data_IF_204845196313
#
_entry.id   IF_204845196313
#
_cell.length_a   1.000
_cell.length_b   1.000
_cell.length_c   1.000
_cell.angle_alpha   90.00
_cell.angle_beta   90.00
_cell.angle_gamma   90.00
#
_symmetry.space_group_name_H-M   'P 1'
#
loop_
_entity.id
_entity.type
_entity.pdbx_description
1 polymer ?
#
# COMPACT_ATOMS: atom_id res chain seq x y z
N UNK A 1 1.00 -3.59 -2.33
CA UNK A 1 0.61 -2.09 -3.15
C UNK A 1 0.92 -1.65 -4.17
N UNK A 2 2.43 -1.09 -4.32
CA UNK A 2 2.97 -0.90 -5.48
C UNK A 2 2.93 -1.76 -6.39
N UNK A 3 3.33 -3.22 -6.28
CA UNK A 3 3.47 -3.65 -7.64
C UNK A 3 1.31 -3.98 -8.00
N UNK A 4 0.40 -4.23 -7.56
CA UNK A 4 -0.85 -4.15 -7.77
C UNK A 4 -0.97 -2.48 -8.84
N UNK A 5 -0.41 -1.49 -8.11
CA UNK A 5 -0.70 -0.29 -9.07
C UNK A 5 -0.06 -0.54 -10.63
N UNK A 6 1.41 -0.48 -10.10
CA UNK A 6 2.71 -0.42 -11.70
C UNK A 6 1.67 -1.59 -12.21
N UNK A 7 1.66 -2.70 -12.25
CA UNK A 7 1.42 -3.68 -12.64
C UNK A 7 -0.35 -3.34 -13.13
N UNK A 8 -1.49 -2.90 -12.62
CA UNK A 8 -2.67 -2.48 -13.23
C UNK A 8 -2.29 -1.40 -14.49
N UNK A 9 -1.47 -0.62 -14.34
CA UNK A 9 -0.75 0.83 -14.77
C UNK A 9 -0.63 0.18 -16.21
N UNK A 10 0.53 -1.06 -16.16
CA UNK A 10 1.17 -1.22 -17.20
C UNK A 10 0.14 -2.42 -17.69
N UNK A 11 -0.66 -2.84 -17.51
CA UNK A 11 -1.56 -3.84 -18.45
C UNK A 11 -3.00 -2.94 -18.94
N UNK A 12 -3.19 -1.61 -17.75
CA UNK A 12 -4.69 -0.72 -18.83
C UNK A 12 -3.50 0.10 -20.12
N UNK A 13 -2.19 0.41 -19.59
CA UNK A 13 -1.58 1.00 -21.11
C UNK A 13 -1.41 0.44 -21.94
N UNK A 14 -1.02 -1.39 -21.98
CA UNK A 14 -1.17 -2.13 -22.81
C UNK A 14 -2.27 -2.61 -23.53
N UNK A 15 -4.12 -2.43 -22.46
CA UNK A 15 -4.76 -2.40 -23.32
C UNK A 15 -5.43 -1.53 -24.58
N UNK A 16 -5.09 -0.30 -24.13
CA UNK A 16 -5.59 0.60 -25.09
C UNK A 16 -4.48 0.76 -26.62
N UNK A 17 -3.29 -0.10 -26.35
CA UNK A 17 -2.70 -0.22 -27.70
C UNK A 17 -3.06 -1.39 -28.48
N UNK A 18 -3.72 -2.23 -27.64
CA UNK A 18 -3.98 -3.59 -28.32
C UNK A 18 -5.72 -3.47 -28.76
N UNK A 19 -6.45 -2.78 -27.92
CA UNK A 19 -7.91 -2.53 -27.89
C UNK A 19 -8.22 -1.23 -27.71
N UNK A 20 -9.23 -0.58 -28.82
CA UNK A 20 -10.08 0.44 -28.91
C UNK A 20 -11.50 0.00 -28.00
N UNK A 21 -11.60 -1.56 -27.60
CA UNK A 21 -12.96 -1.85 -26.97
C UNK A 21 -13.69 -1.35 -26.06
N UNK A 22 -12.79 -0.88 -24.77
CA UNK A 22 -12.67 -0.29 -23.57
C UNK A 22 -12.92 1.31 -23.39
N UNK A 23 -12.54 2.18 -24.61
CA UNK A 23 -12.47 3.44 -24.86
C UNK A 23 -11.69 4.03 -23.78
N UNK A 24 -10.54 3.73 -23.21
CA UNK A 24 -10.15 3.83 -21.57
C UNK A 24 -9.20 5.39 -21.93
N UNK A 25 -9.64 6.11 -21.47
CA UNK A 25 -8.49 7.85 -21.71
C UNK A 25 -7.58 7.88 -20.24
N UNK A 26 -6.80 8.76 -20.50
CA UNK A 26 -5.17 8.38 -19.45
C UNK A 26 -5.92 9.29 -18.29
N UNK A 27 -7.00 9.75 -17.91
CA UNK A 27 -8.06 9.73 -16.81
C UNK A 27 -8.62 8.93 -15.82
N UNK A 28 -9.11 7.72 -17.04
CA UNK A 28 -9.58 6.35 -16.40
C UNK A 28 -8.33 5.31 -16.03
N UNK A 29 -6.74 5.69 -17.00
CA UNK A 29 -5.84 4.54 -16.24
C UNK A 29 -5.50 5.02 -15.05
N UNK A 30 -5.55 6.63 -14.59
CA UNK A 30 -5.04 7.25 -13.52
C UNK A 30 -5.99 7.00 -12.28
N UNK A 31 -7.38 6.62 -12.89
CA UNK A 31 -8.31 6.51 -12.12
C UNK A 31 -8.42 5.31 -11.84
N UNK A 32 -8.49 4.51 -12.52
CA UNK A 32 -7.91 2.98 -12.02
C UNK A 32 -6.71 2.50 -11.35
N UNK A 33 -6.00 2.99 -12.00
CA UNK A 33 -4.84 2.66 -11.16
C UNK A 33 -4.32 2.75 -9.51
N UNK A 34 -5.28 4.36 -9.04
CA UNK A 34 -5.08 4.88 -7.71
C UNK A 34 -6.27 3.92 -7.47
N UNK A 35 -7.69 3.53 -7.82
CA UNK A 35 -8.53 2.37 -6.91
C UNK A 35 -7.81 1.25 -6.83
N UNK A 36 -6.87 0.80 -7.83
CA UNK A 36 -7.15 -0.32 -7.50
C UNK A 36 -6.58 -0.76 -6.27
N UNK A 37 -5.23 0.37 -5.39
CA UNK A 37 -4.52 0.04 -4.17
C UNK A 37 -6.13 -0.21 -2.69
N UNK A 38 -7.18 0.26 -3.39
CA UNK A 38 -7.82 -0.51 -2.27
C UNK A 38 -9.04 -1.74 -2.34
N UNK A 39 -8.51 -2.61 -3.83
CA UNK A 39 -9.14 -3.90 -3.59
C UNK A 39 -9.43 -4.41 -2.50
N UNK A 40 -8.47 -4.61 -1.77
CA UNK A 40 -8.14 -5.72 -0.26
C UNK A 40 -8.64 -5.22 0.70
N UNK A 41 -9.45 -3.88 1.12
CA UNK A 41 -9.43 -2.67 2.07
C UNK A 41 -10.52 -3.34 2.92
N UNK A 42 -10.93 -4.37 2.65
CA UNK A 42 -12.48 -5.38 3.28
C UNK A 42 -11.82 -6.51 3.99
N UNK A 43 -10.58 -6.34 3.96
CA UNK A 43 -9.94 -7.62 4.65
C UNK A 43 -9.50 -7.33 6.14
N UNK A 44 -9.51 -5.87 6.31
CA UNK A 44 -9.40 -5.53 7.91
C UNK A 44 -10.68 -6.05 8.88
N UNK A 45 -11.95 -6.40 8.33
CA UNK A 45 -13.28 -7.06 8.67
C UNK A 45 -12.60 -8.52 8.71
N UNK A 46 -11.84 -9.38 8.12
CA UNK A 46 -11.73 -10.34 8.42
C UNK A 46 -10.85 -10.78 9.94
N UNK A 47 -11.12 -11.95 10.42
CA UNK A 47 -10.53 -12.23 11.67
C UNK A 47 -9.22 -12.64 11.62
N UNK A 48 -8.49 -12.18 12.47
CA UNK A 48 -6.71 -12.29 12.48
C UNK A 48 -6.55 -13.75 12.43
N UNK A 49 -7.55 -14.62 12.90
CA UNK A 49 -6.95 -16.36 13.14
C UNK A 49 -6.95 -16.91 11.79
N UNK A 50 -8.33 -16.10 11.07
CA UNK A 50 -8.25 -16.72 9.40
C UNK A 50 -7.22 -16.17 8.31
N UNK A 51 -7.13 -15.20 8.73
CA UNK A 51 -6.15 -13.94 8.06
C UNK A 51 -5.03 -14.37 7.73
N UNK A 52 -4.46 -14.69 8.66
CA UNK A 52 -3.10 -15.38 9.44
C UNK A 52 -2.64 -16.47 9.43
N UNK A 53 -3.98 -17.65 9.21
CA UNK A 53 -3.77 -19.03 9.26
C UNK A 53 -2.32 -19.61 8.31
N UNK A 54 -1.79 -20.30 9.34
CA UNK A 54 -0.32 -20.89 9.01
C UNK A 54 -1.01 -22.23 7.55
N UNK A 55 -1.56 -22.04 7.11
CA UNK A 55 -2.55 -23.42 6.06
C UNK A 55 -3.74 -22.81 5.05
N UNK A 56 -3.84 -24.11 4.64
CA UNK A 56 -5.27 -24.06 3.89
C UNK A 56 -6.09 -23.88 4.67
N UNK A 57 -7.16 -22.54 4.37
CA UNK A 57 -8.51 -22.70 5.17
C UNK A 57 -9.33 -23.89 4.54
N UNK A 58 -10.20 -23.72 5.62
CA UNK A 58 -11.55 -24.85 5.46
C UNK A 58 -12.26 -24.01 4.55
N UNK A 59 -13.70 -25.20 4.55
CA UNK A 59 -14.81 -24.08 3.58
C UNK A 59 -15.40 -23.24 4.41
N UNK A 60 -15.64 -23.13 5.37
CA UNK A 60 -16.11 -22.40 6.32
C UNK A 60 -15.04 -20.91 6.59
N UNK A 61 -14.20 -21.20 6.25
CA UNK A 61 -12.67 -20.42 6.80
C UNK A 61 -12.79 -19.29 5.78
N UNK A 62 -12.90 -20.18 4.49
CA UNK A 62 -12.76 -19.37 3.09
C UNK A 62 -14.19 -18.72 2.69
N UNK A 63 -15.33 -19.01 3.08
CA UNK A 63 -16.58 -18.71 2.79
C UNK A 63 -16.49 -17.18 4.02
N UNK A 64 -15.88 -17.03 5.17
CA UNK A 64 -15.81 -15.80 5.46
C UNK A 64 -14.51 -15.20 4.95
N UNK A 65 -13.41 -15.16 4.72
CA UNK A 65 -12.19 -14.77 3.59
C UNK A 65 -13.30 -14.09 2.21
N UNK A 66 -13.52 -14.59 1.91
CA UNK A 66 -14.52 -14.32 0.55
C UNK A 66 -15.73 -12.56 0.90
N UNK A 67 -15.62 -12.55 2.19
CA UNK A 67 -16.75 -11.02 2.32
C UNK A 67 -16.15 -10.23 2.28
N UNK A 68 -15.04 -10.18 2.13
CA UNK A 68 -13.86 -8.97 2.21
C UNK A 68 -14.16 -8.32 1.10
N UNK A 69 -14.62 -8.52 -0.21
CA UNK A 69 -14.90 -8.08 -1.76
C UNK A 69 -16.40 -7.32 -1.10
N UNK A 70 -16.95 -7.77 -0.47
CA UNK A 70 -18.39 -7.24 -0.10
C UNK A 70 -18.09 -6.06 1.13
N UNK A 71 -17.68 -6.28 2.27
CA UNK A 71 -16.99 -5.54 3.05
C UNK A 71 -16.26 -4.43 3.05
N UNK A 72 -15.17 -4.54 1.97
CA UNK A 72 -14.56 -3.40 0.86
C UNK A 72 -15.59 -2.94 0.46
N UNK A 73 -16.36 -2.90 -0.54
CA UNK A 73 -17.34 -2.20 -1.12
C UNK A 73 -18.49 -1.73 -0.44
N UNK A 74 -18.90 -2.12 0.68
CA UNK A 74 -19.61 -1.17 1.81
C UNK A 74 -18.79 -0.28 2.51
N UNK A 75 -17.63 -0.48 3.04
CA UNK A 75 -16.33 0.63 3.22
C UNK A 75 -16.29 1.56 2.05
N UNK A 76 -16.18 1.52 1.41
CA UNK A 76 -15.80 2.39 0.05
C UNK A 76 -17.31 3.56 -0.10
N UNK A 77 -18.63 2.57 -0.21
CA UNK A 77 -20.04 3.46 -0.17
C UNK A 77 -20.27 4.06 1.24
N UNK A 78 -19.19 3.56 2.52
CA UNK A 78 -20.22 4.34 3.93
C UNK A 78 -19.00 5.72 3.67
N UNK A 79 -18.04 5.85 2.71
CA UNK A 79 -16.80 6.90 3.16
C UNK A 79 -18.02 8.22 2.41
N UNK A 80 -17.31 9.29 3.58
CA UNK A 80 -18.20 10.87 2.85
C UNK A 80 -17.55 11.61 1.91
N UNK A 81 -17.40 10.60 0.77
CA UNK A 81 -17.65 11.42 -0.29
C UNK A 81 -18.81 11.25 -1.15
N UNK A 82 -18.82 12.19 -2.11
CA UNK A 82 -20.04 12.01 -2.94
C UNK A 82 -20.13 10.87 -3.69
N UNK A 83 -21.47 10.01 -3.26
CA UNK A 83 -21.56 8.45 -4.16
C UNK A 83 -20.71 8.79 -5.88
N UNK A 84 -21.44 9.97 -6.07
CA UNK A 84 -20.82 9.97 -7.87
C UNK A 84 -19.44 10.04 -7.98
N UNK A 85 -18.48 10.27 -7.17
CA UNK A 85 -17.18 10.82 -7.44
C UNK A 85 -16.47 9.54 -8.43
N UNK A 86 -15.73 9.64 -9.17
CA UNK A 86 -15.55 8.50 -9.84
C UNK A 86 -14.37 7.70 -9.21
N UNK A 87 -13.77 7.87 -8.54
CA UNK A 87 -12.61 7.41 -7.57
C UNK A 87 -13.80 6.54 -6.99
N UNK A 88 -14.64 6.95 -5.93
CA UNK A 88 -14.92 6.60 -5.25
C UNK A 88 -15.90 4.68 -6.17
N UNK A 89 -16.50 5.66 -7.17
CA UNK A 89 -17.31 4.47 -7.83
C UNK A 89 -16.55 3.20 -8.35
N UNK A 90 -14.85 3.73 -8.95
CA UNK A 90 -14.11 2.74 -9.47
C UNK A 90 -13.69 1.79 -8.04
N UNK A 91 -13.33 2.71 -6.98
CA UNK A 91 -12.79 1.48 -5.94
C UNK A 91 -13.82 0.72 -5.57
N UNK A 92 -15.19 1.53 -5.42
CA UNK A 92 -16.41 -0.18 -4.81
C UNK A 92 -16.10 -0.68 -5.70
N UNK A 93 -16.29 -0.76 -7.36
CA UNK A 93 -16.52 -1.56 -8.73
C UNK A 93 -15.35 -2.65 -8.21
N UNK A 94 -13.85 -1.80 -7.87
CA UNK A 94 -12.51 -3.33 -8.04
C UNK A 94 -12.68 -3.84 -6.30
N UNK A 95 -13.24 -3.09 -5.43
CA UNK A 95 -13.20 -4.02 -3.96
C UNK A 95 -14.42 -5.14 -4.27
N UNK A 96 -15.76 -4.89 -4.84
CA UNK A 96 -16.85 -6.04 -4.68
C UNK A 96 -16.77 -7.01 -5.86
N UNK A 97 -15.72 -6.70 -7.15
CA UNK A 97 -15.90 -7.89 -8.30
C UNK A 97 -14.47 -7.98 -8.85
N UNK A 98 -13.43 -7.75 -8.11
CA UNK A 98 -12.11 -8.15 -8.25
C UNK A 98 -11.62 -10.02 -8.38
N UNK A 99 -12.59 -10.29 -7.66
CA UNK A 99 -12.82 -11.81 -7.81
C UNK A 99 -13.87 -12.64 -8.34
N UNK A 100 -14.61 -11.73 -9.13
CA UNK A 100 -15.34 -11.93 -10.33
C UNK A 100 -14.65 -13.02 -11.35
N UNK A 101 -15.22 -13.96 -12.19
CA UNK A 101 -14.25 -14.70 -12.72
C UNK A 101 -14.95 -14.76 -14.10
N UNK A 102 -14.44 -14.39 -15.43
CA UNK A 102 -14.89 -14.32 -16.83
C UNK A 102 -15.93 -15.62 -17.32
N UNK A 103 -15.50 -16.45 -16.51
CA UNK A 103 -16.72 -17.71 -16.80
C UNK A 103 -17.79 -17.44 -15.73
N UNK A 104 -18.08 -16.85 -14.96
CA UNK A 104 -19.13 -17.07 -13.98
C UNK A 104 -19.33 -17.29 -12.65
N UNK A 105 -18.07 -18.10 -12.62
CA UNK A 105 -17.40 -19.46 -11.50
C UNK A 105 -16.63 -18.19 -10.39
N UNK A 106 -17.20 -16.89 -10.45
CA UNK A 106 -16.19 -16.32 -9.24
C UNK A 106 -17.08 -15.46 -8.20
N UNK A 107 -17.13 -14.76 -7.74
CA UNK A 107 -17.82 -14.32 -6.33
C UNK A 107 -17.43 -12.60 -6.11
N UNK A 108 -18.48 -11.99 -5.65
CA UNK A 108 -19.96 -12.34 -4.70
C UNK A 108 -20.89 -12.18 -5.89
N UNK A 109 -21.24 -12.11 -6.71
CA UNK A 109 -22.29 -11.62 -7.29
C UNK A 109 -22.71 -12.89 -8.97
N UNK A 110 -21.30 -13.47 -8.95
CA UNK A 110 -20.60 -14.48 -10.37
C UNK A 110 -21.60 -13.85 -11.38
N UNK A 111 -20.79 -12.51 -11.54
CA UNK A 111 -20.89 -11.80 -12.93
C UNK A 111 -20.15 -12.35 -14.29
N UNK A 112 -20.34 -12.78 -14.89
CA UNK A 112 -19.72 -13.23 -16.44
C UNK A 112 -19.35 -12.28 -17.87
N UNK A 113 -18.07 -12.43 -17.87
CA UNK A 113 -17.78 -12.15 -19.31
C UNK A 113 -17.97 -10.26 -19.20
N UNK A 114 -18.53 -9.62 -20.09
CA UNK A 114 -18.22 -7.81 -19.90
C UNK A 114 -19.34 -7.37 -18.76
N UNK A 115 -20.12 -8.22 -18.25
CA UNK A 115 -20.55 -8.13 -17.14
C UNK A 115 -19.94 -7.48 -15.81
N UNK A 116 -18.32 -7.75 -15.59
CA UNK A 116 -17.82 -7.69 -15.03
C UNK A 116 -16.99 -6.00 -15.10
N UNK A 117 -17.10 -4.91 -15.16
CA UNK A 117 -15.87 -3.57 -15.14
C UNK A 117 -15.24 -4.15 -15.59
N UNK A 118 -14.38 -3.14 -16.50
CA UNK A 118 -12.86 -3.80 -16.65
C UNK A 118 -11.54 -3.26 -16.01
N UNK A 119 -12.15 -2.27 -14.84
CA UNK A 119 -11.55 -1.81 -13.89
C UNK A 119 -11.30 -2.89 -13.07
N UNK A 120 -12.25 -3.67 -12.57
CA UNK A 120 -12.11 -5.08 -11.98
C UNK A 120 -11.28 -6.30 -12.51
N UNK A 121 -11.52 -6.55 -13.83
CA UNK A 121 -10.74 -7.18 -14.51
C UNK A 121 -9.30 -7.38 -14.74
N UNK A 122 -8.77 -6.28 -14.64
CA UNK A 122 -7.47 -5.64 -14.61
C UNK A 122 -6.82 -6.17 -13.47
N UNK A 123 -7.56 -5.63 -12.40
CA UNK A 123 -7.38 -6.04 -11.03
C UNK A 123 -7.29 -7.04 -10.71
N UNK A 124 -7.72 -8.48 -11.09
CA UNK A 124 -8.43 -9.62 -10.63
C UNK A 124 -7.37 -10.26 -11.25
N UNK A 125 -6.13 -10.24 -12.25
CA UNK A 125 -5.62 -10.90 -13.03
C UNK A 125 -4.07 -10.50 -12.45
N UNK A 126 -4.40 -8.98 -11.58
CA UNK A 126 -2.66 -8.36 -11.03
C UNK A 126 -2.49 -8.89 -10.13
N UNK A 127 -4.09 -9.13 -8.71
CA UNK A 127 -3.86 -9.63 -7.74
C UNK A 127 -3.41 -11.02 -8.15
N UNK A 128 -4.50 -11.84 -9.06
CA UNK A 128 -3.54 -13.10 -8.77
C UNK A 128 -2.24 -13.52 -9.29
N UNK A 129 -1.66 -12.26 -10.01
CA UNK A 129 -0.08 -12.93 -10.09
C UNK A 129 0.86 -12.51 -8.68
N UNK A 130 0.08 -11.27 -8.19
CA UNK A 130 0.91 -11.01 -7.00
C UNK A 130 0.74 -11.92 -6.36
N UNK A 131 -0.31 -12.40 -6.14
CA UNK A 131 -0.56 -14.01 -4.79
C UNK A 131 0.13 -14.94 -5.20
N UNK A 132 0.75 -15.27 -6.61
CA UNK A 132 1.73 -16.23 -6.70
C UNK A 132 3.11 -15.91 -7.04
N UNK A 133 3.43 -14.60 -7.11
CA UNK A 133 4.85 -14.26 -6.96
C UNK A 133 5.00 -13.58 -5.53
N UNK A 134 4.38 -13.46 -4.71
CA UNK A 134 4.48 -12.72 -3.38
C UNK A 134 5.02 -13.97 -2.32
N UNK A 135 6.02 -14.23 -1.20
CA UNK A 135 5.84 -14.82 -0.32
C UNK A 135 4.72 -14.92 0.62
N UNK A 136 4.27 -15.66 1.64
CA UNK A 136 3.22 -15.87 2.55
C UNK A 136 3.47 -17.13 3.26
N UNK A 137 3.06 -16.36 4.39
CA UNK A 137 3.34 -17.22 5.68
C UNK A 137 3.10 -18.79 5.55
N UNK A 138 2.87 -19.30 4.47
CA UNK A 138 2.39 -20.55 4.01
C UNK A 138 2.77 -21.31 2.95
N UNK A 139 3.12 -20.21 2.26
CA UNK A 139 3.76 -20.46 0.73
C UNK A 139 4.84 -19.76 0.16
N UNK A 140 5.84 -20.53 -0.48
CA UNK A 140 6.94 -19.53 -0.85
C UNK A 140 6.30 -18.94 -1.91
N UNK A 141 6.77 -18.38 -2.86
CA UNK A 141 6.54 -17.33 -3.52
C UNK A 141 6.97 -18.49 -5.14
N UNK A 142 6.26 -18.23 -6.03
CA UNK A 142 6.51 -18.68 -7.55
C UNK A 142 7.27 -18.11 -7.98
N UNK A 143 8.39 -18.76 -8.95
CA UNK A 143 9.10 -17.68 -10.14
C UNK A 143 8.07 -17.37 -10.90
N UNK A 144 8.15 -16.19 -11.84
CA UNK A 144 7.76 -15.29 -12.89
C UNK A 144 7.22 -16.20 -14.19
N UNK A 145 8.26 -17.40 -14.52
CA UNK A 145 7.30 -18.01 -15.80
C UNK A 145 6.48 -19.24 -15.31
N UNK A 146 6.79 -19.67 -14.00
CA UNK A 146 5.49 -20.41 -13.02
C UNK A 146 4.13 -20.01 -12.98
N UNK A 147 4.40 -18.49 -12.92
CA UNK A 147 3.34 -17.81 -12.33
C UNK A 147 2.61 -17.03 -13.36
N UNK A 148 2.85 -17.02 -14.20
CA UNK A 148 3.05 -16.61 -16.13
C UNK A 148 1.91 -17.86 -16.39
N UNK A 149 2.39 -19.13 -16.42
CA UNK A 149 2.03 -19.89 -17.19
C UNK A 149 0.80 -20.63 -16.56
N UNK A 150 0.71 -20.81 -14.72
CA UNK A 150 -0.48 -20.94 -14.43
C UNK A 150 -1.67 -19.83 -14.61
N UNK A 151 -1.67 -18.56 -14.81
CA UNK A 151 -2.52 -18.02 -14.70
C UNK A 151 -2.73 -17.94 -16.41
N UNK A 152 -1.95 -18.20 -17.36
CA UNK A 152 -2.60 -18.28 -19.27
C UNK A 152 -2.89 -19.91 -19.28
N UNK A 153 -2.40 -20.89 -18.28
CA UNK A 153 -2.99 -22.17 -18.51
C UNK A 153 -4.46 -22.16 -18.12
N UNK A 154 -5.28 -20.87 -17.19
CA UNK A 154 -6.02 -21.18 -16.51
C UNK A 154 -6.33 -21.72 -15.21
N UNK A 155 -5.25 -22.69 -14.89
CA UNK A 155 -5.23 -22.81 -13.18
C UNK A 155 -5.78 -22.02 -12.33
N UNK A 156 -5.66 -20.56 -12.27
CA UNK A 156 -5.81 -19.78 -11.12
C UNK A 156 -7.39 -19.19 -11.59
N UNK A 157 -8.30 -19.52 -12.64
CA UNK A 157 -9.95 -19.34 -13.07
C UNK A 157 -9.38 -19.04 -14.27
N UNK A 158 -10.62 -18.09 -15.09
CA UNK A 158 -10.66 -17.71 -16.38
C UNK A 158 -10.73 -16.54 -16.05
N UNK A 159 -9.73 -16.10 -17.29
CA UNK A 159 -9.50 -14.36 -17.47
C UNK A 159 -10.09 -14.12 -18.92
N UNK A 160 -10.06 -12.71 -18.68
CA UNK A 160 -10.50 -12.19 -20.51
C UNK A 160 -9.55 -11.99 -20.95
N UNK A 161 -9.85 -12.78 -22.56
CA UNK A 161 -8.91 -13.25 -23.52
C UNK A 161 -7.81 -12.40 -23.91
N UNK A 162 -8.50 -10.81 -24.10
CA UNK A 162 -7.94 -9.36 -24.35
C UNK A 162 -6.90 -9.45 -23.32
N UNK A 163 -6.95 -9.49 -21.82
CA UNK A 163 -6.12 -9.31 -20.79
C UNK A 163 -5.31 -10.18 -20.59
N UNK A 164 -4.87 -11.76 -20.99
CA UNK A 164 -4.41 -12.51 -20.60
C UNK A 164 -3.43 -12.63 -22.60
N UNK A 165 -4.15 -11.68 -23.72
CA UNK A 165 -2.73 -11.23 -24.29
C UNK A 165 -1.86 -9.96 -24.21
N UNK A 166 -2.27 -8.99 -22.84
CA UNK A 166 -1.86 -7.98 -22.82
C UNK A 166 -0.56 -8.60 -21.54
N UNK A 167 -1.00 -9.73 -20.52
CA UNK A 167 0.27 -9.98 -19.84
C UNK A 167 0.70 -10.68 -20.07
N UNK A 168 0.80 -11.32 -21.36
CA UNK A 168 1.70 -12.31 -22.18
C UNK A 168 2.67 -11.58 -23.09
N UNK A 169 2.11 -10.25 -23.37
CA UNK A 169 3.29 -8.97 -24.13
C UNK A 169 3.96 -8.18 -23.01
N UNK A 170 3.90 -8.45 -21.45
CA UNK A 170 3.91 -7.75 -20.59
C UNK A 170 4.99 -8.80 -19.42
N UNK A 171 5.61 -9.75 -19.94
CA UNK A 171 5.94 -10.92 -19.57
C UNK A 171 7.30 -10.02 -18.97
N UNK A 172 8.32 -9.74 -20.06
CA UNK A 172 9.11 -9.23 -19.46
C UNK A 172 9.13 -7.93 -18.74
N UNK A 173 8.34 -6.48 -19.11
CA UNK A 173 7.59 -5.79 -18.09
C UNK A 173 7.68 -6.23 -16.75
N UNK A 174 6.72 -7.39 -16.10
CA UNK A 174 6.19 -7.85 -15.16
C UNK A 174 7.77 -8.42 -14.22
N UNK A 175 8.61 -9.48 -15.06
CA UNK A 175 9.55 -9.93 -14.41
C UNK A 175 10.44 -8.81 -13.95
N UNK A 176 11.22 -8.06 -14.68
CA UNK A 176 11.48 -6.77 -14.19
C UNK A 176 11.05 -6.22 -13.12
N UNK A 177 9.78 -5.68 -12.82
CA UNK A 177 9.29 -5.30 -11.26
C UNK A 177 9.65 -6.52 -10.73
N UNK A 178 9.40 -7.66 -10.65
CA UNK A 178 9.89 -8.54 -9.22
C UNK A 178 11.00 -8.76 -8.74
N UNK A 179 12.24 -8.06 -10.08
CA UNK A 179 13.61 -8.13 -9.78
C UNK A 179 14.15 -7.15 -9.13
N UNK A 180 13.38 -5.63 -9.22
CA UNK A 180 13.00 -4.55 -8.66
C UNK A 180 12.60 -4.77 -7.30
N UNK A 181 11.94 -5.70 -6.72
CA UNK A 181 11.62 -5.59 -5.98
C UNK A 181 11.75 -6.57 -4.65
N UNK A 182 12.98 -7.04 -4.98
CA UNK A 182 13.75 -8.14 -3.51
C UNK A 182 14.37 -6.49 -2.74
N UNK A 183 13.96 -5.50 -3.61
CA UNK A 183 14.26 -4.00 -2.69
C UNK A 183 13.14 -3.14 -2.02
N UNK A 184 12.06 -3.66 -2.37
CA UNK A 184 10.77 -2.91 -2.23
C UNK A 184 9.72 -3.05 -1.10
N UNK A 185 10.53 -4.22 0.26
CA UNK A 185 9.46 -4.50 0.93
C UNK A 185 9.13 -3.74 1.81
N UNK A 186 9.41 -2.36 1.66
CA UNK A 186 8.77 -1.36 2.30
C UNK A 186 7.33 -0.87 2.72
N UNK A 187 7.07 -0.37 1.48
CA UNK A 187 5.75 0.11 1.28
C UNK A 187 4.49 -0.50 1.59
N UNK A 188 4.50 -2.62 1.42
CA UNK A 188 3.57 -3.50 2.26
C UNK A 188 4.00 -3.23 3.79
N UNK A 189 5.17 -3.49 4.39
CA UNK A 189 5.50 -3.41 5.85
C UNK A 189 4.70 -1.64 6.26
N UNK A 190 4.72 -0.69 5.56
CA UNK A 190 4.20 0.56 5.67
C UNK A 190 2.57 0.31 6.16
N UNK A 191 2.01 -0.76 4.77
CA UNK A 191 0.53 -0.84 4.96
C UNK A 191 0.19 -1.52 6.09
N UNK A 192 1.15 -2.86 6.23
CA UNK A 192 0.63 -3.59 7.31
C UNK A 192 0.91 -2.91 8.58
N UNK A 193 1.83 -2.19 8.75
CA UNK A 193 1.92 -1.35 9.71
C UNK A 193 0.67 -0.45 10.24
N UNK A 194 0.23 0.18 9.20
CA UNK A 194 -0.55 0.70 9.48
C UNK A 194 -1.94 0.06 9.12
N UNK A 195 -2.08 -1.24 9.00
CA UNK A 195 -3.38 -1.94 9.09
C UNK A 195 -3.39 -2.56 10.55
N UNK A 196 -1.95 -3.22 11.55
CA UNK A 196 -1.94 -3.49 12.46
C UNK A 196 -2.31 -2.25 13.86
N UNK A 197 -1.92 -1.49 13.09
CA UNK A 197 -2.22 0.26 14.07
C UNK A 197 -3.71 0.24 14.09
N UNK A 198 -4.11 -0.04 13.01
CA UNK A 198 -5.67 0.18 12.85
C UNK A 198 -6.40 -0.69 13.52
N UNK A 199 -5.82 -1.95 13.44
CA UNK A 199 -6.86 -3.12 14.12
C UNK A 199 -6.46 -2.74 15.83
N UNK A 200 -5.17 -2.78 16.35
CA UNK A 200 -4.75 -2.63 17.52
C UNK A 200 -5.62 -1.44 18.78
N UNK A 201 -6.39 -0.26 17.87
CA UNK A 201 -7.07 0.25 18.52
C UNK A 201 -8.83 0.11 18.21
N UNK A 202 -8.84 -0.33 19.46
CA UNK A 202 -10.75 -1.09 19.83
C UNK A 202 -11.24 0.06 20.14
N UNK A 203 -10.66 1.41 20.74
CA UNK A 203 -11.52 2.80 21.26
C UNK A 203 -12.22 3.42 20.56
N UNK A 204 -11.85 3.50 19.08
CA UNK A 204 -12.35 4.26 17.77
C UNK A 204 -14.07 3.88 17.25
N UNK A 205 -14.94 4.95 16.80
CA UNK A 205 -16.00 4.54 15.57
C UNK A 205 -15.31 4.92 14.51
N UNK A 206 -15.76 3.05 13.96
CA UNK A 206 -15.31 2.81 12.33
C UNK A 206 -15.58 4.28 11.59
N UNK A 207 -16.80 5.22 11.03
CA UNK A 207 -16.72 5.71 9.98
C UNK A 207 -15.87 7.23 10.06
N UNK A 208 -15.17 7.59 11.26
CA UNK A 208 -14.06 8.75 11.49
C UNK A 208 -12.54 8.48 10.83
N UNK A 209 -12.42 6.75 11.54
CA UNK A 209 -11.06 6.07 11.56
C UNK A 209 -10.46 6.27 10.17
N UNK A 210 -11.03 5.67 8.89
CA UNK A 210 -10.46 5.10 7.50
C UNK A 210 -10.17 6.67 6.63
N UNK A 211 -11.25 7.42 6.97
CA UNK A 211 -10.72 8.63 6.08
C UNK A 211 -9.59 9.53 6.72
N UNK A 212 -9.25 8.92 8.43
CA UNK A 212 -8.48 9.77 8.91
C UNK A 212 -6.96 8.75 8.45
N UNK A 213 -6.85 7.72 8.17
CA UNK A 213 -6.26 6.79 7.82
C UNK A 213 -5.35 6.95 6.32
N UNK A 214 -6.67 6.96 5.86
CA UNK A 214 -6.48 7.58 4.25
C UNK A 214 -5.47 8.90 4.18
N UNK A 215 -6.34 9.85 4.67
CA UNK A 215 -5.09 10.86 5.01
C UNK A 215 -3.68 10.91 5.25
N UNK A 216 -3.59 10.50 6.33
CA UNK A 216 -2.06 10.38 6.88
C UNK A 216 -1.31 9.36 5.80
N UNK A 217 -2.08 7.90 5.28
CA UNK A 217 -1.57 7.64 3.96
C UNK A 217 -0.82 8.37 3.02
N UNK A 218 -1.87 9.93 2.41
CA UNK A 218 -2.24 10.73 1.50
C UNK A 218 -0.45 11.46 2.09
N UNK A 219 -0.49 12.05 2.77
CA UNK A 219 0.33 12.90 3.52
C UNK A 219 1.77 12.32 3.65
N UNK A 220 2.17 10.85 4.36
CA UNK A 220 3.23 10.30 3.85
C UNK A 220 3.47 9.79 2.33
N UNK A 221 3.06 9.53 1.57
CA UNK A 221 2.94 9.43 0.26
C UNK A 221 3.69 10.64 -0.91
N UNK A 222 2.89 11.83 -0.23
CA UNK A 222 3.13 12.75 -0.84
C UNK A 222 4.74 13.09 -0.35
N UNK A 223 4.51 13.22 0.85
CA UNK A 223 6.37 13.19 1.37
C UNK A 223 7.54 12.74 0.63
N UNK A 224 7.39 11.41 0.49
CA UNK A 224 8.61 10.61 0.01
C UNK A 224 8.31 10.52 -1.18
N UNK A 225 7.49 10.56 -1.93
CA UNK A 225 7.51 11.28 -3.22
C UNK A 225 8.07 12.62 -3.67
N UNK A 226 7.84 13.78 -3.10
CA UNK A 226 8.86 14.85 -3.21
C UNK A 226 10.21 14.45 -2.58
N UNK A 227 10.53 13.59 -1.93
CA UNK A 227 11.79 13.38 -1.61
C UNK A 227 13.04 12.49 -1.70
N UNK A 228 11.88 11.51 -3.11
CA UNK A 228 12.76 10.52 -3.56
C UNK A 228 14.29 10.43 -3.67
N UNK A 229 14.95 9.44 -3.28
CA UNK A 229 16.35 9.44 -3.46
C UNK A 229 17.26 9.81 -2.43
N UNK A 230 16.55 10.37 -1.18
CA UNK A 230 16.99 10.18 0.11
C UNK A 230 16.93 9.73 1.30
N UNK A 231 18.07 9.83 2.35
CA UNK A 231 17.91 8.73 3.06
C UNK A 231 16.89 8.95 4.06
N UNK A 232 15.64 8.06 4.26
CA UNK A 232 13.96 8.87 5.13
C UNK A 232 14.67 7.92 6.38
N UNK A 233 13.34 8.66 7.53
CA UNK A 233 13.05 7.91 8.71
C UNK A 233 11.48 8.32 8.40
N UNK A 234 10.97 6.85 9.28
CA UNK A 234 9.45 7.14 9.60
C UNK A 234 9.14 6.68 10.73
N UNK A 235 8.67 7.19 11.92
CA UNK A 235 8.62 7.06 13.32
C UNK A 235 7.01 6.79 14.08
N UNK A 236 6.34 5.85 13.98
CA UNK A 236 4.74 6.19 14.27
C UNK A 236 5.30 5.79 15.72
N UNK A 237 4.14 7.25 16.64
CA UNK A 237 4.36 7.19 17.88
C UNK A 237 3.37 6.32 18.69
N UNK A 238 2.52 5.68 17.97
CA UNK A 238 1.47 4.77 18.53
C UNK A 238 2.12 3.46 18.86
N UNK A 239 2.61 2.97 17.62
CA UNK A 239 3.09 1.70 17.83
C UNK A 239 4.56 1.79 18.86
N UNK A 240 5.50 2.92 18.59
CA UNK A 240 6.57 3.26 18.96
C UNK A 240 7.46 2.80 17.86
N UNK A 241 7.56 2.52 16.51
CA UNK A 241 7.86 1.99 15.67
C UNK A 241 8.57 2.88 14.70
N UNK A 242 10.00 2.69 14.47
CA UNK A 242 11.02 3.34 13.74
C UNK A 242 11.52 2.78 12.53
N UNK A 243 11.14 3.33 11.23
CA UNK A 243 11.89 2.51 10.23
C UNK A 243 12.94 3.55 9.34
N UNK A 244 14.16 2.91 9.11
CA UNK A 244 15.35 3.99 8.63
C UNK A 244 15.62 3.15 7.04
N UNK A 245 15.33 4.28 6.08
CA UNK A 245 15.49 3.70 4.55
C UNK A 245 16.93 4.66 4.00
N UNK A 246 17.35 4.22 3.23
CA UNK A 246 18.25 4.81 2.36
C UNK A 246 17.78 5.43 0.96
N UNK A 247 18.71 6.07 0.20
CA UNK A 247 18.31 6.70 -0.95
C UNK A 247 17.61 5.53 -1.61
N UNK A 248 17.67 4.62 -1.85
CA UNK A 248 17.24 3.55 -2.85
C UNK A 248 15.96 3.24 -2.05
N UNK A 249 15.42 3.78 -0.71
CA UNK A 249 14.25 3.27 0.15
C UNK A 249 13.97 1.96 0.54
N UNK A 250 15.36 1.30 0.66
CA UNK A 250 15.67 -0.30 1.20
C UNK A 250 15.63 0.01 3.21
N UNK A 251 15.08 -0.56 3.79
CA UNK A 251 15.16 -0.57 5.46
C UNK A 251 16.94 -0.92 5.50
N UNK A 252 17.40 0.32 6.08
CA UNK A 252 18.11 -0.18 7.01
C UNK A 252 18.26 -0.49 8.20
N UNK A 253 17.32 -0.18 9.40
CA UNK A 253 16.98 -0.65 10.55
C UNK A 253 15.46 0.10 10.55
N UNK A 254 14.86 -1.30 11.76
CA UNK A 254 13.23 -1.81 12.29
C UNK A 254 13.30 -1.51 12.76
N UNK A 255 13.04 -0.62 14.36
CA UNK A 255 13.11 -1.39 15.50
C UNK A 255 11.57 -0.73 16.39
N UNK A 256 10.98 -0.73 17.73
CA UNK A 256 10.79 -0.08 18.36
C UNK A 256 11.70 1.08 18.94
N UNK A 257 10.91 2.18 19.25
CA UNK A 257 11.80 3.31 19.57
C UNK A 257 10.91 4.07 20.25
N UNK A 258 11.27 5.01 21.36
CA UNK A 258 10.31 6.17 22.04
C UNK A 258 10.85 7.50 21.28
N UNK A 259 9.92 8.49 21.53
CA UNK A 259 10.35 9.94 21.01
C UNK A 259 11.70 10.36 21.27
N UNK A 260 12.22 9.78 22.50
CA UNK A 260 13.41 10.35 22.70
C UNK A 260 14.65 9.64 22.03
N UNK A 261 14.28 8.85 21.90
CA UNK A 261 15.65 7.71 20.83
C UNK A 261 16.03 7.25 19.82
N UNK A 262 14.78 8.32 18.77
CA UNK A 262 14.87 8.39 17.41
C UNK A 262 15.84 8.55 16.54
N UNK A 263 17.33 9.00 16.93
CA UNK A 263 18.32 9.60 16.55
C UNK A 263 19.36 9.09 16.91
N UNK A 264 19.09 8.07 17.75
CA UNK A 264 20.19 7.57 18.47
C UNK A 264 21.14 6.98 17.31
N UNK A 265 20.54 5.96 16.74
CA UNK A 265 21.19 5.13 15.20
C UNK A 265 21.82 5.77 14.55
N UNK A 266 21.80 6.89 14.50
CA UNK A 266 22.53 7.88 13.77
C UNK A 266 23.68 8.32 14.18
N UNK A 267 23.80 8.13 15.21
CA UNK A 267 24.96 8.66 16.26
C UNK A 267 25.15 9.92 16.13
N UNK A 268 24.07 10.86 16.77
CA UNK A 268 23.68 12.23 17.34
C UNK A 268 24.01 11.86 18.71
N UNK A 269 24.84 13.62 18.66
CA UNK A 269 24.76 13.28 19.94
C UNK A 269 23.41 13.89 21.33
N UNK A 270 23.53 13.69 22.05
CA UNK A 270 22.66 14.02 23.46
C UNK A 270 22.18 15.31 23.35
N UNK A 271 22.79 16.15 23.21
CA UNK A 271 22.67 17.61 23.11
C UNK A 271 21.87 17.77 21.84
N UNK A 272 22.38 17.86 20.78
CA UNK A 272 21.88 17.61 18.99
C UNK A 272 20.26 16.79 19.29
N UNK A 273 20.38 15.87 20.11
CA UNK A 273 19.09 14.95 20.37
C UNK A 273 17.99 15.51 21.16
N UNK A 274 18.40 16.37 22.53
CA UNK A 274 17.56 17.18 22.89
C UNK A 274 16.81 18.50 22.33
N UNK A 275 17.97 19.31 21.60
CA UNK A 275 17.27 20.18 20.83
C UNK A 275 16.47 20.06 19.61
N UNK A 276 16.45 19.15 18.99
CA UNK A 276 15.57 18.04 18.34
C UNK A 276 14.03 18.08 18.76
N UNK A 277 14.31 16.83 19.98
CA UNK A 277 13.23 17.02 20.96
C UNK A 277 12.48 18.86 20.80
N UNK A 278 13.04 19.24 21.78
CA UNK A 278 13.12 20.88 22.01
C UNK A 278 11.67 21.08 20.80
N UNK A 279 12.61 20.84 19.55
CA UNK A 279 11.92 21.68 17.97
C UNK A 279 10.84 20.88 17.85
N UNK A 280 10.53 19.91 18.06
CA UNK A 280 9.63 18.34 17.83
C UNK A 280 8.53 18.71 18.85
N UNK A 281 8.27 19.91 20.01
CA UNK A 281 7.57 19.93 20.58
C UNK A 281 6.76 21.54 20.34
N UNK A 282 7.37 22.23 20.08
CA UNK A 282 6.71 22.90 19.24
C UNK A 282 6.30 23.42 17.77
N UNK A 283 6.25 21.88 17.32
CA UNK A 283 5.94 21.31 16.12
C UNK A 283 3.79 21.58 16.21
N UNK A 284 2.88 21.70 16.04
CA UNK A 284 1.72 21.93 15.62
C UNK A 284 1.31 21.20 14.38
N UNK A 285 -0.51 20.82 14.94
CA UNK A 285 -1.15 20.85 13.31
C UNK A 285 -1.29 21.74 12.36
N UNK A 286 -0.50 23.01 12.60
CA UNK A 286 -0.63 24.41 11.68
C UNK A 286 0.77 24.57 11.35
N UNK A 287 1.70 23.98 12.49
CA UNK A 287 3.47 24.12 11.85
C UNK A 287 3.58 22.80 11.77
N UNK A 288 4.07 22.15 11.17
CA UNK A 288 3.94 20.62 10.66
C UNK A 288 5.99 20.21 10.80
N UNK A 289 6.56 21.46 10.19
CA UNK A 289 7.64 20.81 9.26
C UNK A 289 8.66 21.74 10.37
N UNK A 290 10.38 20.97 10.47
CA UNK A 290 10.99 21.50 11.21
C UNK A 290 12.11 20.91 10.35
N UNK A 291 13.32 21.94 10.63
CA UNK A 291 14.60 21.61 9.66
C UNK A 291 15.51 22.29 10.79
N UNK A 292 16.65 21.21 10.99
CA UNK A 292 17.71 21.53 11.73
C UNK A 292 19.30 20.65 11.27
N UNK A 293 20.14 21.13 11.74
CA UNK A 293 21.51 20.89 11.09
C UNK A 293 22.28 19.98 12.18
N UNK A 294 22.61 18.53 12.05
CA UNK A 294 22.95 17.90 12.81
C UNK A 294 24.03 16.97 12.63
N UNK A 295 25.24 16.67 13.22
CA UNK A 295 26.32 15.79 12.99
C UNK A 295 25.68 14.35 13.11
N UNK A 296 25.54 13.40 11.99
CA UNK A 296 24.62 12.25 12.03
C UNK A 296 25.76 11.20 11.35
N UNK A 297 25.67 9.74 11.75
CA UNK A 297 26.04 8.56 10.94
C UNK A 297 25.00 8.27 10.07
N UNK A 298 25.08 8.63 8.60
CA UNK A 298 24.09 7.62 7.82
C UNK A 298 24.90 6.81 7.26
N UNK A 299 24.42 5.68 6.70
CA UNK A 299 25.24 4.56 5.79
C UNK A 299 26.64 4.41 6.01
N UNK A 300 26.68 4.73 7.47
CA UNK A 300 28.82 4.59 7.86
C UNK A 300 29.68 5.77 7.33
N UNK A 301 28.76 7.17 6.89
CA UNK A 301 29.25 8.10 6.85
C UNK A 301 28.98 9.23 7.82
N UNK A 302 29.92 9.50 8.34
CA UNK A 302 29.21 10.81 9.81
C UNK A 302 29.92 12.20 8.85
N UNK A 303 28.64 12.75 8.63
CA UNK A 303 29.00 14.09 8.74
C UNK A 303 27.82 15.09 9.05
N UNK A 304 27.72 16.84 9.10
CA UNK A 304 27.00 16.93 8.68
C UNK A 304 25.65 17.08 7.68
N UNK A 305 24.39 17.28 8.23
CA UNK A 305 23.21 16.62 7.61
C UNK A 305 22.70 17.78 8.23
N UNK A 306 21.62 18.28 7.14
CA UNK A 306 20.63 18.90 6.99
C UNK A 306 19.39 18.27 7.24
N UNK A 307 18.73 17.57 8.59
CA UNK A 307 17.78 16.93 9.09
C UNK A 307 16.40 17.47 8.31
N UNK A 308 15.43 17.39 7.71
CA UNK A 308 13.88 17.71 7.95
C UNK A 308 13.09 16.68 7.76
N UNK A 309 12.04 17.44 9.47
CA UNK A 309 11.24 16.92 9.76
C UNK A 309 9.40 17.35 9.62
N UNK A 310 8.71 16.35 8.98
CA UNK A 310 7.43 16.38 9.27
C UNK A 310 6.87 15.70 10.26
N UNK A 311 5.78 16.25 10.81
CA UNK A 311 5.13 15.92 11.97
C UNK A 311 3.87 15.52 11.76
N UNK A 312 3.50 14.01 11.94
CA UNK A 312 2.03 14.08 11.65
C UNK A 312 1.66 13.72 13.09
N UNK A 313 0.27 14.27 12.92
CA UNK A 313 -1.02 14.36 13.48
C UNK A 313 -2.35 13.95 13.61
N UNK A 314 -2.96 13.43 14.25
CA UNK A 314 -4.07 12.76 14.25
C UNK A 314 -5.27 13.55 13.88
N UNK A 315 -5.84 12.95 13.04
CA UNK A 315 -7.44 14.04 12.39
C UNK A 315 -8.43 13.87 12.81
N UNK A 316 -8.43 12.44 13.87
CA UNK A 316 -9.67 12.30 15.09
C UNK A 316 -9.83 13.13 15.91
N UNK A 317 -8.32 13.57 16.29
CA UNK A 317 -8.43 13.80 17.77
C UNK A 317 -7.31 15.09 17.85
N UNK A 318 -7.84 16.52 17.83
CA UNK A 318 -7.06 17.57 17.91
C UNK A 318 -5.87 17.49 18.30
N UNK A 319 -5.02 17.89 17.56
CA UNK A 319 -3.75 18.00 18.96
C UNK A 319 -3.10 17.09 19.08
N UNK A 320 -3.31 15.22 18.90
CA UNK A 320 -2.30 14.41 19.03
C UNK A 320 -2.04 14.51 17.80
N UNK A 321 -0.44 13.63 18.51
CA UNK A 321 0.37 13.31 17.45
C UNK A 321 0.73 12.18 17.86
N UNK A 322 1.23 11.94 16.27
CA UNK A 322 0.95 10.19 15.79
C UNK A 322 2.39 9.86 15.12
N UNK A 323 3.40 10.77 14.79
CA UNK A 323 4.37 10.45 14.23
C UNK A 323 5.15 11.54 13.78
N UNK A 324 6.46 10.92 13.66
CA UNK A 324 7.33 12.05 12.16
C UNK A 324 7.55 11.01 10.97
N UNK A 325 7.81 11.35 10.04
CA UNK A 325 8.53 11.42 8.97
C UNK A 325 9.57 12.22 8.39
N UNK A 326 10.62 12.37 7.90
CA UNK A 326 11.59 12.67 7.42
C UNK A 326 12.76 12.41 6.77
N UNK A 327 13.78 12.91 6.15
CA UNK A 327 14.52 12.90 5.36
C UNK A 327 16.15 13.59 5.80
N UNK A 328 17.30 13.29 5.37
CA UNK A 328 18.66 13.90 5.91
C UNK A 328 18.68 14.60 4.30
N UNK A 329 19.09 15.20 4.18
CA UNK A 329 20.28 16.35 3.10
C UNK A 329 21.19 16.38 3.42
N UNK A 330 22.29 16.41 2.74
CA UNK A 330 23.72 16.20 2.85
C UNK A 330 24.09 18.23 2.34
N UNK A 331 25.02 18.64 3.69
CA UNK A 331 25.18 19.85 3.40
C UNK A 331 26.55 19.95 2.59
#
# INVERSE_FOLDING_TARGET
>A
ILHIRTATELMLRKLIKISDTYHLTEADIALITTASSLHNIGKIHIPEEILNKPGKLSDEEFKIMKTHSELGASIIRDMRFPQNHPLVHTAWEICRWHHERWDGGGYPDGLKGEEIPISAQVVSIVDVYDALTSERCYKKAFDHDTAMNMILDGQCGQFNPILLKCLRELSLPFSKMLSTEMNDNKYYHEVQSLSNEILSDKSLPNRNYSQSVIKILQEKIDFFKTNSGMNSIDYNAMSGQLMILNEKQQILCQRNASKFDLFREFGVSEEDSQQIQVLLDQTSVQNKELSVQIKAKVENKRQMYKLKLHTLWSPLKKGEYIGIIGYFDTI
#
